data_IF_334786959820
#
_entry.id   IF_334786959820
#
_cell.length_a   1.000
_cell.length_b   1.000
_cell.length_c   1.000
_cell.angle_alpha   90.00
_cell.angle_beta   90.00
_cell.angle_gamma   90.00
#
_symmetry.space_group_name_H-M   'P 1'
#
loop_
_entity.id
_entity.type
_entity.pdbx_description
1 polymer ?
#
# COMPACT_ATOMS: atom_id res chain seq x y z
N UNK A 1 -11.83 -6.97 -11.24
CA UNK A 1 -10.08 -6.91 -11.42
C UNK A 1 -10.08 -7.18 -10.18
N UNK A 2 -8.86 -8.11 -9.80
CA UNK A 2 -8.24 -8.76 -8.63
C UNK A 2 -7.41 -7.80 -7.90
N UNK A 3 -7.03 -6.77 -7.13
CA UNK A 3 -6.25 -6.43 -6.07
C UNK A 3 -4.97 -7.19 -6.09
N UNK A 4 -3.69 -7.14 -6.92
CA UNK A 4 -2.81 -8.22 -6.14
C UNK A 4 -1.42 -7.56 -6.09
N UNK A 5 -0.69 -7.68 -5.55
CA UNK A 5 0.61 -7.73 -4.34
C UNK A 5 1.56 -6.79 -5.67
N UNK A 6 1.49 -7.23 -7.05
CA UNK A 6 2.54 -6.48 -7.83
C UNK A 6 1.25 -4.98 -8.17
N UNK A 7 0.29 -4.72 -7.91
CA UNK A 7 -0.43 -3.70 -7.99
C UNK A 7 0.27 -2.65 -6.80
N UNK A 8 0.80 -2.59 -5.99
CA UNK A 8 1.69 -2.13 -4.94
C UNK A 8 3.08 -1.98 -5.29
N UNK A 9 3.63 -1.02 -5.20
CA UNK A 9 5.07 -0.60 -5.37
C UNK A 9 5.16 0.15 -3.53
N UNK A 10 6.22 -0.74 -2.84
CA UNK A 10 6.68 0.06 -1.73
C UNK A 10 8.30 0.31 -1.94
N UNK A 11 8.31 1.45 -1.36
CA UNK A 11 10.22 2.53 -1.38
C UNK A 11 10.05 3.05 -0.08
N UNK A 12 11.11 2.28 0.40
CA UNK A 12 11.89 3.06 1.73
C UNK A 12 11.93 4.28 1.71
N UNK A 13 11.10 4.95 2.85
CA UNK A 13 11.12 6.73 2.62
C UNK A 13 12.10 7.38 4.07
N UNK A 14 12.90 6.67 4.73
CA UNK A 14 14.02 6.84 5.69
C UNK A 14 13.36 6.40 7.16
N UNK A 15 14.15 6.28 8.44
CA UNK A 15 13.47 5.97 9.23
C UNK A 15 12.20 4.95 9.76
N UNK A 16 12.64 3.90 9.57
CA UNK A 16 11.35 2.65 9.04
C UNK A 16 10.29 3.07 8.66
N UNK A 17 9.92 3.94 8.00
CA UNK A 17 8.97 5.01 6.68
C UNK A 17 9.06 3.66 5.47
N UNK A 18 8.07 3.53 4.58
CA UNK A 18 7.88 2.98 3.54
C UNK A 18 6.51 3.80 3.26
N UNK A 19 7.13 4.53 1.64
CA UNK A 19 6.27 5.01 0.82
C UNK A 19 5.52 3.53 -0.20
N UNK A 20 4.01 3.81 0.12
CA UNK A 20 3.39 3.17 -0.52
C UNK A 20 2.67 3.14 -1.77
N UNK A 21 2.99 2.93 -3.07
CA UNK A 21 1.65 3.32 -4.33
C UNK A 21 0.81 2.18 -4.80
N UNK A 22 -0.32 2.70 -4.24
CA UNK A 22 -1.22 1.18 -5.15
C UNK A 22 -1.56 1.88 -6.63
N UNK A 23 -1.22 1.13 -7.89
CA UNK A 23 -1.75 1.10 -8.93
C UNK A 23 -2.96 0.49 -9.32
N UNK A 24 -4.01 1.29 -9.56
CA UNK A 24 -5.48 0.70 -9.90
C UNK A 24 -5.05 0.06 -11.36
N UNK A 25 -5.41 -1.35 -11.85
CA UNK A 25 -4.97 -1.87 -12.63
C UNK A 25 -6.39 -2.11 -13.70
N UNK A 26 -7.43 -1.13 -13.32
CA UNK A 26 -8.26 -0.40 -14.36
C UNK A 26 -8.50 0.71 -15.01
N UNK A 27 -7.86 1.47 -13.63
CA UNK A 27 -7.85 2.70 -14.74
C UNK A 27 -6.55 3.71 -14.56
N UNK A 28 -5.14 3.07 -14.33
CA UNK A 28 -4.33 3.34 -14.04
C UNK A 28 -3.66 4.39 -12.92
N UNK A 29 -5.18 4.79 -12.47
CA UNK A 29 -4.99 6.00 -10.97
C UNK A 29 -4.07 5.33 -10.05
N UNK A 30 -3.36 6.19 -9.19
CA UNK A 30 -2.30 5.74 -8.25
C UNK A 30 -2.96 6.51 -7.36
N UNK A 31 -2.97 5.96 -6.09
CA UNK A 31 -2.49 6.37 -4.82
C UNK A 31 -1.54 6.17 -3.50
N UNK A 32 -0.61 7.44 -3.16
CA UNK A 32 0.27 7.10 -2.60
C UNK A 32 -0.09 7.32 -0.97
N UNK A 33 1.48 6.63 -0.02
CA UNK A 33 1.29 7.04 1.46
C UNK A 33 2.22 6.77 1.81
N UNK A 34 2.72 7.59 2.63
CA UNK A 34 4.14 7.26 3.70
C UNK A 34 3.53 6.05 4.62
N UNK A 35 4.10 5.55 5.40
CA UNK A 35 3.19 4.68 6.57
C UNK A 35 4.39 4.12 7.33
N UNK A 36 4.60 4.53 8.48
CA UNK A 36 5.47 3.98 9.80
C UNK A 36 4.81 2.57 9.97
N UNK A 37 3.36 2.05 9.67
CA UNK A 37 3.25 0.92 10.06
C UNK A 37 3.62 -0.38 9.47
N UNK A 38 4.42 -1.04 10.20
CA UNK A 38 5.37 -1.97 9.79
C UNK A 38 4.47 -3.73 10.02
N UNK A 39 3.26 -3.57 10.63
CA UNK A 39 2.42 -4.66 10.52
C UNK A 39 2.55 -4.62 9.17
N UNK A 40 1.35 -3.66 8.14
CA UNK A 40 0.83 -3.71 6.90
C UNK A 40 1.84 -4.34 6.49
N UNK A 41 2.98 -3.62 6.68
CA UNK A 41 4.14 -3.79 5.67
C UNK A 41 4.57 -5.36 5.82
N UNK A 42 4.65 -5.77 6.71
CA UNK A 42 4.67 -7.49 6.90
C UNK A 42 3.98 -8.49 6.67
N UNK A 43 2.91 -7.95 6.74
CA UNK A 43 1.75 -8.78 6.44
C UNK A 43 1.61 -8.88 4.53
N UNK A 44 2.10 -8.24 3.54
CA UNK A 44 1.79 -8.28 2.38
C UNK A 44 3.14 -8.09 1.87
N UNK A 45 3.90 -7.36 2.32
CA UNK A 45 5.50 -7.32 1.23
C UNK A 45 6.60 -8.34 2.03
N UNK A 46 6.56 -8.61 3.34
CA UNK A 46 7.21 -9.26 3.69
C UNK A 46 6.37 -10.75 3.97
N UNK A 47 5.47 -10.92 3.48
CA UNK A 47 4.35 -12.23 4.11
C UNK A 47 5.57 -13.28 3.51
N UNK A 48 5.73 -14.26 4.55
CA UNK A 48 6.48 -15.78 3.92
C UNK A 48 5.38 -16.39 2.77
N UNK A 49 4.42 -16.20 3.00
CA UNK A 49 3.04 -17.15 2.04
C UNK A 49 2.62 -15.52 1.28
N UNK A 50 1.97 -16.36 0.31
CA UNK A 50 0.88 -15.71 -0.46
C UNK A 50 0.35 -14.00 0.46
N UNK A 51 0.31 -13.07 0.74
CA UNK A 51 0.05 -12.58 1.28
C UNK A 51 -1.94 -12.81 1.45
N UNK A 52 -2.43 -12.48 2.33
CA UNK A 52 -3.92 -12.61 2.40
C UNK A 52 -5.12 -11.68 1.60
N UNK A 53 -5.94 -12.09 1.06
CA UNK A 53 -6.65 -11.07 -0.20
C UNK A 53 -6.99 -9.72 0.64
N UNK A 54 -7.85 -10.02 2.24
CA UNK A 54 -8.03 -8.96 2.94
C UNK A 54 -7.22 -8.53 3.02
N UNK A 55 -5.64 -8.44 3.21
CA UNK A 55 -4.61 -7.65 3.53
C UNK A 55 -3.89 -6.53 2.44
N UNK A 56 -4.28 -7.34 1.45
CA UNK A 56 -4.11 -6.30 0.27
C UNK A 56 -5.40 -5.24 0.07
N UNK A 57 -7.01 -6.12 0.47
CA UNK A 57 -7.72 -5.17 -0.12
C UNK A 57 -7.83 -3.84 0.84
N UNK A 58 -6.90 -4.19 2.45
CA UNK A 58 -7.09 -3.01 3.68
C UNK A 58 -5.62 -2.67 3.11
N UNK A 59 -4.94 -2.75 2.74
CA UNK A 59 -3.56 -1.68 2.19
C UNK A 59 -4.30 -0.94 1.15
N UNK A 60 -4.83 -1.43 0.03
CA UNK A 60 -5.45 -0.60 -0.83
C UNK A 60 -6.35 0.74 -0.19
N UNK A 61 -7.06 0.12 0.67
CA UNK A 61 -7.58 1.52 1.12
C UNK A 61 -7.28 2.37 2.43
N UNK A 62 -6.39 1.76 2.67
CA UNK A 62 -5.12 2.69 3.53
C UNK A 62 -4.79 3.44 2.45
N UNK A 63 -4.16 3.19 1.03
CA UNK A 63 -3.70 3.83 0.39
C UNK A 63 -4.48 5.18 -0.09
N UNK A 64 -5.77 4.15 -0.24
CA UNK A 64 -7.41 5.68 -1.18
C UNK A 64 -7.35 6.50 0.21
N UNK A 65 -7.07 6.13 1.57
CA UNK A 65 -8.50 7.38 2.35
C UNK A 65 -6.88 7.22 3.35
N UNK A 66 -5.83 7.50 3.37
CA UNK A 66 -4.64 7.84 3.93
C UNK A 66 -4.45 8.91 3.26
N UNK A 67 -4.59 8.97 1.94
CA UNK A 67 -4.38 10.17 0.77
C UNK A 67 -4.94 11.42 1.23
N UNK A 68 -6.54 11.54 1.71
CA UNK A 68 -7.11 11.99 1.41
C UNK A 68 -7.15 12.72 2.98
N UNK A 69 -6.43 12.96 3.76
CA UNK A 69 -5.96 13.01 5.28
C UNK A 69 -4.70 13.77 5.34
N UNK A 70 -3.53 13.18 4.09
CA UNK A 70 -2.49 14.12 4.19
C UNK A 70 -2.52 15.05 2.99
N UNK A 71 -3.78 15.63 2.64
CA UNK A 71 -3.62 16.35 1.50
C UNK A 71 -2.60 17.69 2.09
N UNK A 72 -1.82 17.63 1.11
CA UNK A 72 -0.60 18.71 0.86
C UNK A 72 0.15 18.82 2.01
N UNK A 73 1.39 18.96 2.11
CA UNK A 73 2.66 19.47 1.92
C UNK A 73 3.88 19.93 1.29
#
# INVERSE_FOLDING_TARGET
MKTELSNFSFKPAGHGHYKVTYTSPITGKEWTIVTDNMSIIDDTKNADETPLRKDLDMLKWFCKVGNRIHGSI
#
